data_IF_711302543712
#
_entry.id   IF_711302543712
#
_cell.length_a   1.000
_cell.length_b   1.000
_cell.length_c   1.000
_cell.angle_alpha   90.00
_cell.angle_beta   90.00
_cell.angle_gamma   90.00
#
_symmetry.space_group_name_H-M   'P 1'
#
loop_
_entity.id
_entity.type
_entity.pdbx_description
1 polymer ?
#
# COMPACT_ATOMS: atom_id res chain seq x y z
N UNK A 1 32.85 9.42 9.23
CA UNK A 1 31.61 10.22 10.27
C UNK A 1 30.51 8.38 9.89
N UNK A 2 30.41 8.46 11.46
CA UNK A 2 30.10 6.59 11.57
C UNK A 2 28.58 6.66 11.30
N UNK A 3 27.94 5.46 10.71
CA UNK A 3 26.31 5.66 10.25
C UNK A 3 25.69 4.70 11.17
N UNK A 4 24.58 5.70 11.99
CA UNK A 4 23.71 5.55 13.40
C UNK A 4 22.72 4.66 12.89
N UNK A 5 22.81 3.41 12.48
CA UNK A 5 21.67 2.16 12.24
C UNK A 5 20.56 2.25 12.93
N UNK A 6 20.75 2.65 14.58
CA UNK A 6 20.35 1.98 15.84
C UNK A 6 19.45 3.51 15.76
N UNK A 7 19.82 4.65 15.48
CA UNK A 7 18.91 5.99 15.48
C UNK A 7 17.91 5.75 13.65
N UNK A 8 18.43 5.16 12.51
CA UNK A 8 17.48 5.56 11.75
C UNK A 8 16.18 4.04 11.64
N UNK A 9 16.61 3.20 12.55
CA UNK A 9 16.00 1.84 12.79
C UNK A 9 14.57 2.25 13.49
N UNK A 10 14.92 3.65 14.64
CA UNK A 10 13.97 3.86 15.72
C UNK A 10 12.71 4.82 15.02
N UNK A 11 13.50 5.71 14.26
CA UNK A 11 12.88 6.74 13.36
C UNK A 11 11.96 5.90 12.58
N UNK A 12 12.67 4.92 11.59
CA UNK A 12 11.67 4.60 10.55
C UNK A 12 10.19 3.96 11.19
N UNK A 13 10.57 3.54 12.06
CA UNK A 13 9.41 2.41 13.29
C UNK A 13 8.47 3.59 14.28
N UNK A 14 8.68 4.81 14.21
CA UNK A 14 8.41 5.85 15.09
C UNK A 14 6.87 5.78 14.69
N UNK A 15 5.63 6.02 15.46
CA UNK A 15 4.33 6.02 15.96
C UNK A 15 3.70 7.44 14.07
N UNK A 16 4.55 8.47 14.46
CA UNK A 16 4.39 9.47 13.56
C UNK A 16 5.13 8.67 12.07
N UNK A 17 5.76 8.54 11.82
CA UNK A 17 6.05 7.75 10.48
C UNK A 17 5.37 6.78 9.99
N UNK A 18 5.23 5.71 11.03
CA UNK A 18 4.32 4.81 10.93
C UNK A 18 2.79 5.51 10.44
N UNK A 19 2.33 6.19 11.16
CA UNK A 19 1.13 7.21 10.72
C UNK A 19 0.84 7.88 9.23
N UNK A 20 2.28 8.47 8.93
CA UNK A 20 1.86 8.87 7.47
C UNK A 20 2.20 7.95 6.39
N UNK A 21 3.02 6.14 6.61
CA UNK A 21 2.64 5.79 5.56
C UNK A 21 1.97 5.08 5.22
N UNK A 22 0.84 4.64 6.55
CA UNK A 22 -0.55 3.86 6.57
C UNK A 22 -1.44 5.09 5.73
N UNK A 23 -1.45 6.25 6.47
CA UNK A 23 -2.15 7.55 5.63
C UNK A 23 -2.37 7.58 4.54
N UNK A 24 -1.34 7.47 3.52
CA UNK A 24 -0.75 7.13 2.38
C UNK A 24 -1.37 6.05 1.95
N UNK A 25 -1.36 4.90 2.75
CA UNK A 25 -1.63 3.59 1.54
C UNK A 25 -3.27 3.37 2.15
N UNK A 26 -4.02 3.67 2.68
CA UNK A 26 -5.07 3.83 2.89
C UNK A 26 -5.68 5.04 1.94
N UNK A 27 -5.35 5.89 1.69
CA UNK A 27 -5.20 6.80 0.33
C UNK A 27 -5.54 6.28 -1.15
N UNK A 28 -4.37 5.28 -0.98
CA UNK A 28 -4.29 4.32 -1.95
C UNK A 28 -5.15 3.21 -2.20
N UNK A 29 -5.74 2.58 -0.69
CA UNK A 29 -6.61 1.76 -1.01
C UNK A 29 -8.55 2.07 -1.24
N UNK A 30 -8.31 3.79 -0.88
CA UNK A 30 -9.83 4.05 -1.75
C UNK A 30 -9.81 4.53 -2.96
N UNK A 31 -8.46 4.18 -3.57
CA UNK A 31 -8.34 5.19 -4.73
C UNK A 31 -8.66 3.32 -5.78
N UNK A 32 -8.13 2.78 -5.03
CA UNK A 32 -7.50 1.61 -5.83
C UNK A 32 -9.56 0.80 -5.72
N UNK A 33 -9.65 0.77 -4.75
CA UNK A 33 -11.52 -0.09 -4.39
C UNK A 33 -12.44 1.69 -5.69
N UNK A 34 -11.94 2.28 -5.66
CA UNK A 34 -13.17 3.30 -6.17
C UNK A 34 -12.76 3.20 -7.79
N UNK A 35 -11.68 2.56 -8.30
CA UNK A 35 -11.20 2.39 -9.91
C UNK A 35 -11.33 1.13 -10.19
N UNK A 36 -11.40 0.05 -9.00
CA UNK A 36 -11.73 -1.26 -8.94
C UNK A 36 -12.87 -1.83 -10.21
N UNK A 37 -12.12 -2.49 -11.18
CA UNK A 37 -13.19 -3.33 -12.25
C UNK A 37 -14.36 -4.33 -11.25
N UNK A 38 -15.17 -3.97 -11.59
CA UNK A 38 -16.58 -4.79 -10.73
C UNK A 38 -17.34 -5.71 -11.64
N UNK A 39 -17.08 -7.04 -11.55
CA UNK A 39 -18.17 -8.08 -11.75
C UNK A 39 -18.74 -8.53 -10.69
N UNK A 40 -18.51 -9.37 -9.34
CA UNK A 40 -19.31 -9.80 -8.34
C UNK A 40 -18.72 -8.50 -7.10
N UNK A 41 -17.87 -8.11 -7.21
CA UNK A 41 -17.18 -7.08 -6.08
C UNK A 41 -15.93 -7.58 -5.77
N UNK A 42 -15.93 -9.46 -5.62
CA UNK A 42 -14.80 -9.72 -4.51
C UNK A 42 -13.78 -9.65 -4.63
N UNK A 43 -13.16 -9.14 -6.03
CA UNK A 43 -11.94 -8.06 -5.88
C UNK A 43 -11.57 -6.75 -5.30
N UNK A 44 -12.77 -5.42 -5.31
CA UNK A 44 -12.40 -4.56 -4.93
C UNK A 44 -12.48 -4.83 -3.30
N UNK A 45 -13.76 -5.59 -3.03
CA UNK A 45 -13.86 -5.77 -1.42
C UNK A 45 -12.63 -6.41 -0.79
N UNK A 46 -11.87 -7.75 -1.41
CA UNK A 46 -10.77 -7.79 -1.04
C UNK A 46 -9.56 -7.19 -1.40
N UNK A 47 -9.81 -5.18 -1.84
CA UNK A 47 -8.56 -4.80 -1.27
C UNK A 47 -8.71 -4.58 0.12
N UNK A 48 -6.98 -4.26 0.85
CA UNK A 48 -7.24 -3.80 1.56
C UNK A 48 -5.57 -3.17 2.43
N UNK A 49 -5.21 -2.77 3.37
CA UNK A 49 -3.97 -2.50 3.61
C UNK A 49 -3.40 -3.66 4.46
N UNK A 50 -1.83 -3.65 4.15
CA UNK A 50 -1.11 -4.32 5.66
C UNK A 50 0.11 -3.57 5.88
N UNK A 51 0.14 -3.66 7.36
CA UNK A 51 1.79 -3.05 7.66
C UNK A 51 2.27 -4.10 8.16
N UNK A 52 3.61 -3.79 7.59
CA UNK A 52 4.53 -5.08 7.84
C UNK A 52 5.99 -4.29 8.19
N UNK A 53 6.72 -4.97 9.36
CA UNK A 53 8.10 -4.93 9.25
C UNK A 53 8.68 -5.52 8.32
N UNK A 54 9.91 -4.88 7.26
CA UNK A 54 10.57 -5.05 6.55
C UNK A 54 12.05 -4.85 6.32
N UNK A 55 12.86 -4.89 7.04
CA UNK A 55 14.49 -5.23 7.65
C UNK A 55 13.93 -4.17 9.25
N UNK A 56 14.68 -2.30 8.83
CA UNK A 56 14.95 -1.76 9.61
C UNK A 56 13.69 -0.83 9.27
N UNK A 57 12.78 -1.20 8.99
CA UNK A 57 11.53 -0.03 8.86
C UNK A 57 9.78 -0.92 8.85
N UNK A 58 9.40 -0.13 9.07
CA UNK A 58 7.83 -0.37 8.67
C UNK A 58 7.52 0.38 7.29
N UNK A 59 6.46 -0.66 7.01
CA UNK A 59 5.79 -0.33 5.37
C UNK A 59 4.47 -0.80 5.32
N UNK A 60 3.76 0.23 4.67
CA UNK A 60 2.29 -0.71 4.72
C UNK A 60 2.29 -0.75 3.10
N UNK A 61 1.55 -1.97 2.44
CA UNK A 61 1.38 -2.49 1.46
C UNK A 61 -0.58 -2.68 1.18
N UNK A 62 -0.42 -2.18 0.24
CA UNK A 62 -1.91 -2.26 -0.50
C UNK A 62 -2.47 -3.65 -0.85
N UNK A 63 -3.00 -4.43 -1.12
CA UNK A 63 -2.92 -6.16 -1.67
C UNK A 63 -4.33 -6.42 -1.76
N UNK A 64 -4.36 -7.23 -2.50
CA UNK A 64 -6.12 -7.81 -2.89
C UNK A 64 -5.62 -9.47 -3.08
N UNK A 65 -7.00 -9.83 -1.85
CA UNK A 65 -6.99 -10.95 -1.39
C UNK A 65 -7.92 -11.67 -2.34
N UNK A 66 -8.48 -11.59 -3.34
CA UNK A 66 -9.60 -12.68 -3.76
C UNK A 66 -8.71 -13.40 -4.98
N UNK A 67 -9.10 -14.61 -5.11
CA UNK A 67 -8.48 -15.79 -5.93
C UNK A 67 -7.62 -15.20 -7.12
N UNK A 68 -8.47 -14.36 -7.53
CA UNK A 68 -8.50 -14.29 -9.00
C UNK A 68 -8.00 -12.40 -9.28
N UNK A 69 -7.20 -12.27 -8.24
CA UNK A 69 -6.52 -10.80 -8.45
C UNK A 69 -5.44 -10.61 -9.13
N UNK A 70 -4.51 -11.94 -9.63
CA UNK A 70 -3.30 -11.76 -10.12
C UNK A 70 -4.00 -11.49 -11.41
N UNK A 71 -5.56 -12.54 -11.96
CA UNK A 71 -5.68 -12.39 -13.32
C UNK A 71 -6.05 -10.52 -13.30
N UNK A 72 -6.70 -10.47 -12.54
CA UNK A 72 -7.32 -8.54 -12.65
C UNK A 72 -6.31 -7.76 -12.49
N UNK A 73 -5.28 -8.00 -11.52
CA UNK A 73 -3.96 -7.18 -11.58
C UNK A 73 -2.73 -7.01 -12.90
N UNK A 74 -2.49 -8.18 -13.64
CA UNK A 74 -2.23 -9.00 -15.32
C UNK A 74 -3.08 -7.73 -16.49
N UNK A 75 -4.18 -7.51 -16.15
CA UNK A 75 -5.02 -7.04 -16.99
C UNK A 75 -5.27 -5.46 -17.12
N UNK A 76 -5.42 -5.06 -15.57
CA UNK A 76 -5.98 -4.18 -15.39
C UNK A 76 -4.96 -3.12 -14.50
N UNK A 77 -3.69 -3.31 -14.27
CA UNK A 77 -2.86 -2.79 -13.59
C UNK A 77 -3.36 -2.58 -12.12
N UNK A 78 -4.64 -2.66 -11.80
CA UNK A 78 -4.95 -1.56 -10.91
C UNK A 78 -5.00 -0.85 -9.16
N UNK A 79 -3.86 -2.07 -8.79
CA UNK A 79 -3.26 -1.27 -8.07
C UNK A 79 -2.33 -0.67 -8.15
N UNK A 80 -1.21 -0.55 -9.10
CA UNK A 80 -0.19 -0.10 -9.35
C UNK A 80 -0.53 1.36 -10.28
N UNK A 81 -1.33 1.45 -10.33
CA UNK A 81 -2.71 2.92 -11.03
C UNK A 81 -2.92 3.61 -10.07
N UNK A 82 -3.25 2.97 -9.36
CA UNK A 82 -4.24 3.43 -7.87
C UNK A 82 -2.78 4.37 -7.15
N UNK A 83 -1.80 3.78 -6.76
CA UNK A 83 -0.62 4.16 -6.53
C UNK A 83 0.23 5.08 -7.10
N UNK A 84 -0.50 4.81 -8.54
CA UNK A 84 0.71 6.28 -9.40
C UNK A 84 -0.54 6.99 -9.40
N UNK A 85 -1.45 7.78 -9.41
CA UNK A 85 -2.74 8.64 -9.12
C UNK A 85 -2.49 9.31 -7.25
N UNK A 86 -2.18 8.14 -6.59
CA UNK A 86 -1.88 9.31 -5.12
C UNK A 86 -0.38 9.76 -4.75
N UNK A 87 0.64 8.65 -5.55
CA UNK A 87 2.13 9.48 -5.81
C UNK A 87 2.39 10.20 -6.26
N UNK A 88 1.96 10.24 -7.74
CA UNK A 88 2.31 11.12 -8.73
C UNK A 88 1.52 12.22 -9.34
N UNK A 89 0.36 12.77 -8.43
CA UNK A 89 -0.61 13.74 -8.30
C UNK A 89 0.06 15.41 -7.45
N UNK A 90 1.07 15.08 -8.03
CA UNK A 90 1.99 16.93 -7.82
C UNK A 90 2.20 17.32 -9.48
#
# INVERSE_FOLDING_TARGET
MKWNEGFFSEVLNSAPVVGIVTGVAHKVEAEAKAAAPVDTGEYRDGIHVEVKRRGKRTVAVVVASSRHSMIVESRTGNLARALGRVAGGG
#
